data_IF_941932253444
#
_entry.id   IF_941932253444
#
_cell.length_a   1.000
_cell.length_b   1.000
_cell.length_c   1.000
_cell.angle_alpha   90.00
_cell.angle_beta   90.00
_cell.angle_gamma   90.00
#
_symmetry.space_group_name_H-M   'P 1'
#
loop_
_entity.id
_entity.type
_entity.pdbx_description
1 polymer ?
#
# COMPACT_ATOMS: atom_id res chain seq x y z
N UNK A 1 -19.82 4.80 -15.61
CA UNK A 1 -19.72 4.92 -13.61
C UNK A 1 -19.42 6.20 -13.19
N UNK A 2 -20.64 6.65 -12.75
CA UNK A 2 -20.13 7.96 -11.50
C UNK A 2 -19.98 7.57 -10.30
N UNK A 3 -19.26 8.35 -9.71
CA UNK A 3 -18.94 8.35 -7.97
C UNK A 3 -18.67 9.01 -7.31
N UNK A 4 -19.44 8.58 -6.19
CA UNK A 4 -19.77 9.69 -5.05
C UNK A 4 -19.05 9.52 -4.40
N UNK A 5 -18.08 11.06 -3.88
CA UNK A 5 -17.60 10.26 -2.54
C UNK A 5 -18.34 10.40 -1.50
N UNK A 6 -18.10 10.08 -0.33
CA UNK A 6 -18.78 9.48 0.95
C UNK A 6 -17.84 10.17 2.10
N UNK A 7 -16.68 9.70 2.28
CA UNK A 7 -15.12 9.58 3.18
C UNK A 7 -14.46 10.76 2.79
N UNK A 8 -14.37 10.43 1.52
CA UNK A 8 -13.23 11.91 1.04
C UNK A 8 -13.60 12.94 0.13
N UNK A 9 -12.57 13.78 0.09
CA UNK A 9 -12.66 15.29 -0.21
C UNK A 9 -11.69 15.43 -1.22
N UNK A 10 -12.42 16.38 -2.95
CA UNK A 10 -11.35 16.20 -3.73
C UNK A 10 -10.33 17.19 -3.38
N UNK A 11 -9.31 16.45 -3.68
CA UNK A 11 -8.12 17.64 -3.85
C UNK A 11 -7.23 17.13 -2.13
N UNK A 12 -7.68 16.65 -1.04
CA UNK A 12 -7.27 15.92 -0.09
C UNK A 12 -6.62 14.90 -0.42
N UNK A 13 -5.37 14.20 0.56
CA UNK A 13 -4.56 13.43 0.19
C UNK A 13 -5.56 12.08 1.43
N UNK A 14 -6.50 10.93 0.47
CA UNK A 14 -6.59 10.18 1.67
C UNK A 14 -5.79 9.50 2.74
N UNK A 15 -4.50 9.49 2.37
CA UNK A 15 -3.14 8.59 3.40
C UNK A 15 -3.17 9.63 4.50
N UNK A 16 -3.44 11.02 4.56
CA UNK A 16 -3.54 12.33 5.39
C UNK A 16 -5.11 12.11 6.21
N UNK A 17 -5.27 10.85 5.93
CA UNK A 17 -6.90 10.74 7.47
C UNK A 17 -6.75 9.33 8.34
N UNK A 18 -5.34 8.87 8.26
CA UNK A 18 -5.09 8.45 9.95
C UNK A 18 -3.58 9.01 9.95
N UNK A 19 -3.17 8.27 11.46
CA UNK A 19 -1.95 8.43 12.21
C UNK A 19 -1.16 7.43 11.40
N UNK A 20 0.07 7.33 11.11
CA UNK A 20 0.96 6.63 10.61
C UNK A 20 2.58 6.41 12.03
N UNK A 21 2.57 5.05 11.92
CA UNK A 21 4.17 4.51 12.96
C UNK A 21 4.92 3.25 11.98
N UNK A 22 6.11 3.32 12.67
CA UNK A 22 6.73 2.17 12.45
C UNK A 22 6.55 1.15 13.12
N UNK A 23 6.39 0.21 12.91
CA UNK A 23 6.37 -1.16 13.59
C UNK A 23 7.22 -2.08 13.68
N UNK A 24 8.09 -2.92 14.27
CA UNK A 24 8.78 -4.32 14.14
C UNK A 24 8.09 -5.57 13.91
N UNK A 25 8.31 -5.97 12.96
CA UNK A 25 7.66 -7.49 12.85
C UNK A 25 8.83 -8.53 12.65
N UNK A 26 8.39 -9.17 13.25
CA UNK A 26 9.48 -10.58 13.36
C UNK A 26 8.73 -11.84 13.64
N UNK A 27 9.15 -12.46 12.42
CA UNK A 27 8.92 -14.24 12.57
C UNK A 27 10.20 -14.93 12.94
N UNK A 28 9.75 -16.13 14.41
CA UNK A 28 10.65 -17.00 14.65
C UNK A 28 10.10 -18.22 14.67
N UNK A 29 10.64 -18.94 14.46
CA UNK A 29 11.03 -20.36 14.37
C UNK A 29 10.38 -20.97 16.02
N UNK A 30 9.99 -22.16 16.27
CA UNK A 30 9.88 -22.25 17.88
C UNK A 30 11.31 -22.46 18.67
N UNK A 31 12.29 -22.74 17.56
CA UNK A 31 13.48 -22.95 18.51
C UNK A 31 14.07 -21.43 18.66
N UNK A 32 13.98 -20.29 18.17
CA UNK A 32 13.77 -18.79 18.91
C UNK A 32 14.88 -18.24 17.46
N UNK A 33 14.86 -19.05 16.64
CA UNK A 33 15.66 -18.59 15.27
C UNK A 33 14.59 -17.71 14.33
N UNK A 34 15.15 -16.40 13.80
CA UNK A 34 14.93 -15.56 12.99
C UNK A 34 14.28 -16.45 11.44
N UNK A 35 12.98 -16.33 11.43
CA UNK A 35 12.77 -16.63 10.09
C UNK A 35 12.82 -15.42 9.09
N UNK A 36 11.94 -14.47 9.80
CA UNK A 36 12.26 -12.81 8.94
C UNK A 36 11.89 -11.44 9.88
N UNK A 37 12.47 -10.62 9.60
CA UNK A 37 12.49 -9.35 10.35
C UNK A 37 12.19 -8.13 9.62
N UNK A 38 11.28 -7.44 9.82
CA UNK A 38 11.33 -6.43 9.49
C UNK A 38 10.88 -4.95 10.92
N UNK A 39 11.76 -4.55 10.78
CA UNK A 39 11.80 -3.50 12.42
C UNK A 39 10.83 -2.20 11.90
N UNK A 40 11.31 -1.81 11.25
CA UNK A 40 10.69 -0.46 10.38
C UNK A 40 8.95 -0.65 9.53
N UNK A 41 8.15 -1.43 9.68
CA UNK A 41 7.47 -1.60 8.67
C UNK A 41 6.27 -0.11 9.61
N UNK A 42 6.13 0.74 8.66
CA UNK A 42 5.30 1.57 8.81
C UNK A 42 3.94 1.29 7.91
N UNK A 43 2.92 1.22 9.42
CA UNK A 43 1.08 0.74 9.02
C UNK A 43 0.78 2.38 10.15
N UNK A 44 -0.83 2.30 9.65
CA UNK A 44 -1.67 2.85 10.48
C UNK A 44 -1.18 2.73 11.92
N UNK A 45 -1.61 3.87 12.74
CA UNK A 45 -1.39 3.86 14.03
C UNK A 45 -2.35 2.90 14.97
N UNK A 46 -3.49 3.28 14.41
CA UNK A 46 -4.79 1.99 15.29
C UNK A 46 -4.68 0.72 14.64
N UNK A 47 -3.69 0.07 13.98
CA UNK A 47 -3.59 -1.17 13.95
C UNK A 47 -2.70 -2.10 14.96
N UNK A 48 -3.28 -3.46 15.34
CA UNK A 48 -3.02 -4.14 16.33
C UNK A 48 -1.44 -4.70 15.91
N UNK A 49 -0.60 -5.21 16.98
CA UNK A 49 0.45 -6.27 16.30
C UNK A 49 -0.02 -7.07 15.27
N UNK A 50 -0.49 -7.53 16.24
CA UNK A 50 -0.72 -8.47 14.85
C UNK A 50 -1.28 -8.72 13.74
N UNK A 51 -2.40 -7.27 13.43
CA UNK A 51 -2.44 -6.97 11.80
C UNK A 51 -1.28 -6.51 11.45
N UNK A 52 0.03 -5.95 12.19
CA UNK A 52 0.97 -5.88 11.38
C UNK A 52 1.73 -7.08 10.98
N UNK A 53 2.23 -7.64 11.87
CA UNK A 53 2.84 -9.32 11.78
C UNK A 53 1.97 -9.99 10.73
N UNK A 54 0.98 -10.19 10.30
CA UNK A 54 0.35 -10.24 9.46
C UNK A 54 0.49 -9.98 8.05
N UNK A 55 -0.33 -8.74 8.24
CA UNK A 55 0.66 -7.49 6.90
C UNK A 55 1.73 -7.41 6.60
N UNK A 56 2.90 -7.70 7.18
CA UNK A 56 4.05 -7.51 6.51
C UNK A 56 4.06 -8.88 5.98
N UNK A 57 3.78 -10.18 7.21
CA UNK A 57 4.27 -11.65 6.46
C UNK A 57 3.62 -11.92 5.58
N UNK A 58 2.17 -11.67 5.39
CA UNK A 58 1.77 -12.27 4.29
C UNK A 58 1.66 -11.11 2.85
N UNK A 59 1.48 -9.90 3.14
CA UNK A 59 0.62 -8.98 1.80
C UNK A 59 1.99 -8.13 1.47
N UNK A 60 2.76 -7.64 2.33
CA UNK A 60 3.86 -7.22 1.53
C UNK A 60 4.62 -7.73 0.23
N UNK A 61 4.86 -7.03 -0.54
CA UNK A 61 5.88 -7.78 -1.73
C UNK A 61 7.21 -7.92 -0.92
N UNK A 62 8.01 -9.03 -0.87
CA UNK A 62 9.12 -9.23 -0.63
C UNK A 62 10.73 -8.61 -1.48
N UNK A 63 10.51 -8.78 -2.70
CA UNK A 63 11.18 -8.09 -3.43
C UNK A 63 10.33 -7.96 -4.70
N UNK A 64 10.91 -7.06 -5.48
CA UNK A 64 11.01 -6.40 -6.93
C UNK A 64 9.90 -5.15 -7.06
N UNK A 65 10.22 -4.85 -6.18
CA UNK A 65 9.21 -3.01 -5.68
C UNK A 65 10.39 -2.04 -6.13
N UNK A 66 10.44 -1.28 -7.11
CA UNK A 66 11.44 0.10 -7.00
C UNK A 66 11.49 0.38 -5.88
N UNK A 67 12.83 1.04 -5.17
CA UNK A 67 12.90 1.44 -3.89
C UNK A 67 12.97 3.01 -4.32
N UNK A 68 12.69 3.65 -3.02
CA UNK A 68 12.48 5.11 -3.64
C UNK A 68 13.85 6.01 -2.02
N UNK A 69 14.19 7.17 -2.67
CA UNK A 69 14.94 8.14 -1.98
C UNK A 69 14.20 8.19 -0.20
N UNK A 70 13.10 8.36 -0.18
CA UNK A 70 11.99 8.31 0.71
C UNK A 70 11.21 7.38 0.78
N UNK A 71 11.92 6.65 2.09
CA UNK A 71 11.33 5.04 1.90
C UNK A 71 9.87 4.81 2.49
N UNK A 72 9.07 5.58 2.69
CA UNK A 72 7.40 4.86 2.81
C UNK A 72 6.65 5.77 1.56
N UNK A 73 7.68 6.81 0.72
CA UNK A 73 6.81 7.09 -0.19
C UNK A 73 6.70 6.52 -1.52
N UNK A 74 5.19 6.95 -2.01
CA UNK A 74 4.81 6.12 -2.73
C UNK A 74 5.02 6.75 -4.97
N UNK A 75 5.19 5.81 -5.46
CA UNK A 75 5.52 5.99 -6.92
C UNK A 75 5.07 7.26 -7.24
N UNK A 76 5.90 8.37 -7.40
CA UNK A 76 5.99 9.64 -7.91
C UNK A 76 5.85 10.67 -6.85
N UNK A 77 6.19 9.99 -5.93
CA UNK A 77 6.54 11.41 -4.58
C UNK A 77 7.97 11.59 -4.38
N UNK A 78 8.64 10.47 -4.53
CA UNK A 78 10.17 10.92 -4.79
C UNK A 78 10.74 9.95 -5.98
N UNK A 79 12.57 10.49 -6.08
CA UNK A 79 13.48 9.43 -6.90
C UNK A 79 13.38 8.07 -6.40
N UNK A 80 13.49 7.21 -7.48
CA UNK A 80 13.53 6.05 -7.82
C UNK A 80 15.70 6.01 -7.51
N UNK A 81 15.63 5.26 -6.36
CA UNK A 81 17.35 4.65 -5.76
C UNK A 81 17.61 3.75 -7.18
N UNK A 82 18.75 4.14 -7.45
CA UNK A 82 19.56 3.33 -8.56
C UNK A 82 21.03 2.61 -8.40
N UNK A 83 20.94 1.17 -8.56
CA UNK A 83 22.13 1.16 -8.02
C UNK A 83 23.72 1.86 -9.08
N UNK A 84 24.61 0.99 -8.50
CA UNK A 84 25.91 1.70 -9.09
C UNK A 84 26.53 1.65 -10.71
N UNK A 85 25.85 0.64 -11.16
CA UNK A 85 25.41 0.09 -12.75
C UNK A 85 24.49 1.04 -13.15
N UNK A 86 23.37 2.00 -12.73
CA UNK A 86 22.12 2.87 -12.92
C UNK A 86 20.98 2.29 -13.20
N UNK A 87 21.30 0.48 -12.73
CA UNK A 87 19.81 0.26 -12.94
C UNK A 87 18.88 -0.09 -11.57
N UNK A 88 17.68 0.21 -11.51
CA UNK A 88 16.51 0.96 -10.67
C UNK A 88 16.74 -0.30 -9.22
N UNK A 89 17.09 0.14 -8.60
CA UNK A 89 16.98 -0.50 -6.80
C UNK A 89 15.65 -1.26 -6.43
N UNK A 90 15.75 -2.58 -6.68
CA UNK A 90 14.64 -3.30 -6.03
C UNK A 90 14.78 -3.70 -4.68
N UNK A 91 13.66 -3.67 -3.87
CA UNK A 91 13.32 -4.59 -2.59
C UNK A 91 11.99 -4.69 -2.48
N UNK A 92 11.56 -4.84 -0.93
CA UNK A 92 10.34 -5.20 -0.43
C UNK A 92 9.40 -4.15 -0.47
N UNK A 93 8.05 -3.74 -0.16
CA UNK A 93 6.84 -2.98 0.23
C UNK A 93 7.50 -2.77 1.37
N UNK A 94 7.72 -1.64 2.37
CA UNK A 94 7.60 -1.18 3.56
C UNK A 94 7.02 -0.98 4.51
N UNK A 95 5.69 0.05 3.42
CA UNK A 95 4.54 0.72 4.37
C UNK A 95 3.67 -0.05 3.40
N UNK A 96 2.25 0.06 4.64
CA UNK A 96 0.81 -0.41 4.17
C UNK A 96 0.49 0.74 3.00
N UNK A 97 0.70 1.79 3.24
CA UNK A 97 0.71 3.01 2.16
C UNK A 97 0.87 2.05 0.48
N UNK A 98 2.10 1.69 0.59
CA UNK A 98 2.46 1.31 -0.78
C UNK A 98 1.69 -0.04 -1.07
N UNK A 99 1.08 -0.42 -0.12
CA UNK A 99 0.17 -2.53 -0.45
C UNK A 99 -1.07 -1.49 -0.75
N UNK A 100 -1.48 -0.38 -0.29
CA UNK A 100 -2.72 0.23 -0.34
C UNK A 100 -2.82 0.56 -1.73
N UNK A 101 -2.21 1.76 -2.24
CA UNK A 101 -1.91 2.01 -3.32
C UNK A 101 -1.87 1.20 -4.42
N UNK A 102 -0.97 0.07 -4.13
CA UNK A 102 -1.07 -0.83 -5.28
C UNK A 102 -2.22 -1.55 -5.60
N UNK A 103 -2.79 -2.16 -4.51
CA UNK A 103 -4.17 -2.60 -4.85
C UNK A 103 -5.55 -1.26 -5.39
N UNK A 104 -5.72 -0.17 -4.85
CA UNK A 104 -6.59 0.68 -5.35
C UNK A 104 -6.43 1.63 -6.68
N UNK A 105 -4.81 1.38 -7.04
CA UNK A 105 -4.40 2.20 -7.93
C UNK A 105 -4.14 0.75 -9.12
N UNK A 106 -4.07 0.08 -8.90
CA UNK A 106 -4.42 -1.00 -9.94
C UNK A 106 -5.91 -1.31 -10.13
N UNK A 107 -6.48 -1.43 -9.44
CA UNK A 107 -8.47 -1.46 -9.84
C UNK A 107 -8.60 -0.08 -10.47
N UNK A 108 -7.91 0.96 -9.92
CA UNK A 108 -8.45 2.34 -11.13
C UNK A 108 -7.84 1.84 -12.34
N UNK A 109 -6.71 1.70 -12.91
CA UNK A 109 -5.86 1.32 -13.76
C UNK A 109 -6.72 0.33 -14.79
N UNK A 110 -7.50 -0.12 -14.37
CA UNK A 110 -8.19 -1.17 -15.06
C UNK A 110 -9.19 -0.75 -15.18
N UNK A 111 -10.15 0.05 -14.11
CA UNK A 111 -11.33 0.70 -14.46
C UNK A 111 -11.23 2.04 -15.75
N UNK A 112 -10.27 2.67 -15.35
CA UNK A 112 -9.74 3.72 -16.49
C UNK A 112 -9.71 3.02 -18.17
N UNK A 113 -8.77 1.95 -18.10
CA UNK A 113 -8.70 0.74 -19.22
C UNK A 113 -9.27 0.18 -20.15
N UNK A 114 -10.90 0.43 -19.52
CA UNK A 114 -11.93 -0.51 -19.78
C UNK A 114 -12.84 0.48 -20.03
N UNK A 115 -12.73 1.78 -19.45
CA UNK A 115 -13.76 2.80 -19.81
C UNK A 115 -15.13 2.81 -18.84
N UNK A 116 -14.39 2.29 -17.54
CA UNK A 116 -15.66 2.07 -17.11
C UNK A 116 -16.13 3.07 -16.15
N UNK A 117 -15.43 4.33 -15.95
CA UNK A 117 -15.46 5.74 -15.28
C UNK A 117 -16.06 6.72 -16.04
N UNK A 118 -17.51 7.50 -15.84
CA UNK A 118 -17.83 8.61 -16.23
C UNK A 118 -16.97 9.26 -16.89
N UNK A 119 -15.70 9.88 -15.86
CA UNK A 119 -14.80 11.29 -15.66
C UNK A 119 -13.41 10.62 -15.14
N UNK A 120 -12.42 11.42 -15.51
CA UNK A 120 -11.13 11.12 -14.67
C UNK A 120 -11.48 11.16 -13.43
N UNK A 121 -12.08 12.57 -13.05
CA UNK A 121 -12.67 12.80 -11.59
C UNK A 121 -13.33 11.58 -10.68
N UNK A 122 -14.21 10.84 -11.45
CA UNK A 122 -14.84 9.61 -10.67
C UNK A 122 -13.62 8.38 -10.67
N UNK A 123 -12.86 8.37 -11.44
CA UNK A 123 -11.66 7.33 -11.65
C UNK A 123 -10.87 7.46 -10.05
N UNK A 124 -10.56 8.97 -10.09
CA UNK A 124 -9.76 9.41 -8.75
C UNK A 124 -10.98 9.73 -7.69
N UNK A 125 -11.95 9.48 -7.76
CA UNK A 125 -12.70 9.96 -6.22
C UNK A 125 -12.90 8.06 -5.76
N UNK A 126 -12.65 7.07 -6.81
CA UNK A 126 -13.57 5.51 -6.75
C UNK A 126 -11.79 5.48 -5.93
N UNK A 127 -10.29 5.49 -6.61
CA UNK A 127 -9.23 5.47 -6.14
C UNK A 127 -9.17 6.07 -4.58
N UNK A 128 -9.57 7.06 -3.87
CA UNK A 128 -10.01 7.73 -2.77
C UNK A 128 -10.37 7.44 -1.81
N UNK A 129 -11.60 7.25 -2.40
CA UNK A 129 -12.26 6.45 -0.92
C UNK A 129 -12.19 5.05 -0.78
N UNK A 130 -11.80 4.12 -2.00
CA UNK A 130 -10.69 2.64 -1.39
C UNK A 130 -9.63 2.68 -0.89
N UNK A 131 -8.66 3.86 -1.17
CA UNK A 131 -7.81 3.87 -0.08
C UNK A 131 -8.75 4.60 1.36
N UNK A 132 -9.65 5.08 1.93
CA UNK A 132 -9.53 5.39 2.98
C UNK A 132 -10.58 4.46 3.91
N UNK A 133 -11.39 3.57 2.92
CA UNK A 133 -11.56 2.47 3.09
C UNK A 133 -10.78 0.98 3.68
N UNK A 134 -9.93 1.40 2.91
CA UNK A 134 -8.93 0.04 3.38
C UNK A 134 -7.94 0.50 4.24
N UNK A 135 -7.60 1.48 5.03
CA UNK A 135 -7.20 2.56 5.81
C UNK A 135 -7.74 2.20 7.22
N UNK A 136 -9.40 2.36 7.09
CA UNK A 136 -10.06 2.99 8.22
C UNK A 136 -10.56 0.84 8.08
N UNK A 137 -10.07 0.35 7.43
CA UNK A 137 -10.73 -1.74 7.77
C UNK A 137 -12.20 -1.43 7.25
N UNK A 138 -12.91 -0.88 6.74
CA UNK A 138 -14.35 -0.60 6.10
C UNK A 138 -14.74 -1.50 5.10
N UNK A 139 -13.51 -1.87 4.24
CA UNK A 139 -13.96 -3.09 3.22
C UNK A 139 -12.16 -3.73 3.30
N UNK A 140 -12.68 -5.01 2.83
CA UNK A 140 -10.94 -5.51 2.75
C UNK A 140 -11.32 -6.78 1.37
N UNK A 141 -10.47 -6.65 0.27
CA UNK A 141 -11.19 -7.67 -0.99
C UNK A 141 -10.14 -9.10 -0.12
N UNK A 142 -11.01 -10.05 -1.14
CA UNK A 142 -10.38 -11.75 -0.65
C UNK A 142 -8.75 -11.67 -1.05
N UNK A 143 -8.29 -12.67 -0.32
CA UNK A 143 -6.70 -12.65 -0.01
C UNK A 143 -5.99 -12.49 -1.50
N UNK A 144 -6.72 -13.35 -2.41
CA UNK A 144 -5.75 -13.39 -4.01
C UNK A 144 -5.51 -12.22 -4.09
N UNK A 145 -6.39 -11.32 -3.68
CA UNK A 145 -6.30 -9.70 -4.08
C UNK A 145 -4.70 -8.87 -3.67
N UNK A 146 -4.93 -9.26 -2.26
CA UNK A 146 -3.61 -8.72 -1.52
C UNK A 146 -2.53 -9.20 -2.23
N UNK A 147 -2.24 -10.66 -2.69
CA UNK A 147 -1.29 -10.70 -3.08
C UNK A 147 -0.88 -10.57 -4.50
N UNK A 148 -1.62 -10.79 -5.43
CA UNK A 148 -1.49 -10.45 -6.53
C UNK A 148 -1.90 -9.66 -7.43
N UNK A 149 -2.97 -8.44 -6.70
CA UNK A 149 -2.76 -6.90 -8.03
C UNK A 149 -1.71 -6.42 -7.62
N UNK A 150 -1.96 -5.30 -9.04
CA UNK A 150 -0.87 -4.56 -9.02
C UNK A 150 0.54 -5.04 -8.56
#
# INVERSE_FOLDING_TARGET
MKITRRFTKEGMDPFATTEWTTRASRISNPDGSVVFEMPDAEVPAGFSQLATDIMVSKYFRKAGVPQLEEKFSLPGESDTLKNADGSVQTGPERSARQVIHRLAGCWRHWGETHDYFDSPADALAFYDELVYMLIHQMCAPNSPQWFNTG
#
